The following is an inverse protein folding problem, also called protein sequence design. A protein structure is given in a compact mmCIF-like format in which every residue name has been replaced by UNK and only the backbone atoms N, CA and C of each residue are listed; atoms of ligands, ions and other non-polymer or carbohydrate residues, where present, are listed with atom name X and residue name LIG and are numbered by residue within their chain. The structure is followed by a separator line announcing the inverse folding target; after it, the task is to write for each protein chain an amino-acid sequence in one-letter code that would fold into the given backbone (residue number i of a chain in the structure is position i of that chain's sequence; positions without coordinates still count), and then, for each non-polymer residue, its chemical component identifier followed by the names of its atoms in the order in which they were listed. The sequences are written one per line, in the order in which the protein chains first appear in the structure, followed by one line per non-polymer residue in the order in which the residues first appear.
data_IF_093804908423
#
_entry.id   IF_093804908423
#
_cell.length_a   1.000
_cell.length_b   1.000
_cell.length_c   1.000
_cell.angle_alpha   90.00
_cell.angle_beta   90.00
_cell.angle_gamma   90.00
#
_symmetry.space_group_name_H-M   'P 1'
#
loop_
_entity.id
_entity.type
_entity.pdbx_description
1 polymer ?
#
# COMPACT_ATOMS: atom_id res chain seq x y z
N UNK A 1 -8.32 13.11 -26.26
CA UNK A 1 -7.85 14.65 -25.16
C UNK A 1 -8.94 15.13 -24.01
N UNK A 2 -10.16 15.50 -24.69
CA UNK A 2 -10.97 16.08 -23.78
C UNK A 2 -11.69 15.05 -22.93
N UNK A 3 -12.12 13.83 -23.47
CA UNK A 3 -12.42 13.50 -22.73
C UNK A 3 -11.67 12.38 -21.08
N UNK A 4 -10.16 12.98 -21.43
CA UNK A 4 -9.30 12.50 -19.92
C UNK A 4 -9.69 14.09 -18.98
N UNK A 5 -9.49 14.94 -20.00
CA UNK A 5 -9.61 16.20 -18.97
C UNK A 5 -10.79 16.33 -18.14
N UNK A 6 -11.88 15.53 -18.33
CA UNK A 6 -13.07 15.19 -17.75
C UNK A 6 -12.92 14.63 -16.42
N UNK A 7 -11.77 13.69 -16.04
CA UNK A 7 -11.44 12.61 -15.07
C UNK A 7 -11.14 12.97 -14.14
N UNK A 8 -9.83 13.89 -14.12
CA UNK A 8 -8.92 14.23 -13.12
C UNK A 8 -9.30 15.95 -12.91
N UNK A 9 -9.35 16.05 -11.51
CA UNK A 9 -9.36 17.56 -11.12
C UNK A 9 -8.03 17.68 -10.84
N UNK A 10 -7.73 19.54 -10.94
CA UNK A 10 -6.84 20.22 -9.96
C UNK A 10 -6.45 19.82 -8.81
N UNK A 11 -7.45 19.28 -8.03
CA UNK A 11 -7.20 19.00 -6.55
C UNK A 11 -6.27 17.68 -6.29
N UNK A 12 -7.16 16.75 -6.87
CA UNK A 12 -6.01 15.64 -7.30
C UNK A 12 -4.04 16.08 -7.77
N UNK A 13 -4.19 16.62 -8.73
CA UNK A 13 -2.95 16.74 -9.17
C UNK A 13 -2.34 17.16 -8.00
N UNK A 14 -2.39 18.70 -7.29
CA UNK A 14 -2.31 18.99 -6.26
C UNK A 14 -1.93 18.40 -4.91
N UNK A 15 -2.58 17.21 -4.87
CA UNK A 15 -2.36 16.25 -3.62
C UNK A 15 -1.34 15.01 -4.40
N UNK A 16 -1.34 14.74 -5.36
CA UNK A 16 0.52 13.88 -5.88
C UNK A 16 0.99 14.49 -5.67
N UNK A 17 1.36 15.82 -6.28
CA UNK A 17 2.83 16.64 -5.96
C UNK A 17 2.70 16.78 -4.50
N UNK A 18 2.28 17.18 -3.63
CA UNK A 18 2.24 17.05 -2.43
C UNK A 18 2.82 15.90 -1.87
N UNK A 19 2.28 14.35 -2.52
CA UNK A 19 2.70 13.54 -1.38
C UNK A 19 4.07 12.98 -2.19
N UNK A 20 4.65 12.95 -3.09
CA UNK A 20 5.65 13.16 -3.83
C UNK A 20 6.50 14.39 -2.86
N UNK A 21 6.07 15.50 -2.67
CA UNK A 21 7.33 16.16 -2.02
C UNK A 21 7.39 15.37 -0.91
N UNK A 22 6.52 15.18 -0.09
CA UNK A 22 6.04 14.20 1.85
C UNK A 22 6.82 13.23 1.45
N UNK A 23 6.84 12.47 0.79
CA UNK A 23 7.86 11.40 0.94
C UNK A 23 9.41 11.37 0.47
N UNK A 24 9.63 12.64 -0.20
CA UNK A 24 10.89 12.85 -0.43
C UNK A 24 12.00 13.45 0.82
N UNK A 25 10.97 14.21 1.95
CA UNK A 25 11.39 14.64 3.03
C UNK A 25 12.03 13.95 3.61
N UNK A 26 13.66 14.00 4.33
CA UNK A 26 13.85 12.97 5.13
C UNK A 26 13.38 12.74 6.31
N UNK A 27 13.08 11.80 7.04
CA UNK A 27 12.82 11.30 8.13
C UNK A 27 11.59 10.62 8.28
N UNK A 28 10.63 12.11 7.37
CA UNK A 28 9.13 12.56 7.38
C UNK A 28 8.99 11.47 6.34
N UNK A 29 9.47 11.71 5.51
CA UNK A 29 9.35 10.71 4.13
C UNK A 29 8.77 9.15 4.75
N UNK A 30 10.26 8.42 5.14
CA UNK A 30 10.09 7.32 5.50
C UNK A 30 9.08 6.63 6.53
N UNK A 31 9.05 8.00 7.04
CA UNK A 31 7.77 7.84 8.60
C UNK A 31 6.48 7.92 7.90
N UNK A 32 5.76 8.73 6.68
CA UNK A 32 4.39 8.92 6.15
C UNK A 32 4.64 7.64 5.06
N UNK A 33 5.79 7.10 4.67
CA UNK A 33 5.96 5.73 3.87
C UNK A 33 5.59 4.35 4.04
N UNK A 34 6.00 4.68 4.99
CA UNK A 34 5.55 2.76 6.12
C UNK A 34 3.63 2.66 6.07
N UNK A 35 3.17 3.43 6.19
CA UNK A 35 1.71 3.03 5.45
C UNK A 35 1.60 1.79 4.72
N UNK A 36 1.87 2.23 3.72
CA UNK A 36 2.13 1.45 2.19
C UNK A 36 2.64 0.05 2.41
N UNK A 37 3.72 0.10 3.32
CA UNK A 37 4.57 -0.99 3.78
C UNK A 37 3.69 -1.41 4.99
N UNK A 38 2.68 -1.45 5.45
CA UNK A 38 2.22 -2.07 6.73
C UNK A 38 1.04 -2.49 5.45
N UNK A 39 0.21 -1.91 4.77
CA UNK A 39 -0.87 -2.68 3.75
C UNK A 39 0.01 -3.60 3.19
N UNK A 40 0.95 -3.62 2.55
CA UNK A 40 1.75 -4.63 2.11
C UNK A 40 2.10 -5.61 2.82
N UNK A 41 2.47 -5.65 3.71
CA UNK A 41 2.77 -7.09 4.65
C UNK A 41 1.53 -7.01 5.05
N UNK A 42 0.63 -6.52 5.34
CA UNK A 42 -0.73 -7.11 5.76
C UNK A 42 -1.46 -7.87 4.93
N UNK A 43 -1.09 -7.38 3.37
CA UNK A 43 -1.74 -8.44 2.04
C UNK A 43 -1.10 -9.69 2.37
N UNK A 44 0.39 -9.73 2.44
CA UNK A 44 0.72 -11.41 2.74
C UNK A 44 0.92 -12.13 4.11
N UNK A 45 0.23 -11.64 4.88
CA UNK A 45 -0.30 -11.57 6.68
C UNK A 45 -1.61 -12.55 6.21
N UNK A 46 -2.30 -11.82 5.43
CA UNK A 46 -4.13 -12.57 5.24
C UNK A 46 -4.05 -13.26 4.09
N UNK A 47 -3.30 -13.17 3.49
CA UNK A 47 -3.84 -14.46 2.14
C UNK A 47 -2.72 -15.90 2.97
N UNK A 48 -1.63 -15.72 3.84
CA UNK A 48 -1.11 -16.33 4.48
C UNK A 48 -1.97 -17.38 5.50
N UNK A 49 -2.66 -16.88 5.73
CA UNK A 49 -3.88 -17.20 6.68
C UNK A 49 -5.05 -18.37 6.07
N UNK A 50 -5.17 -18.12 4.56
CA UNK A 50 -5.83 -19.12 4.15
C UNK A 50 -4.70 -20.49 3.92
N UNK A 51 -3.66 -20.63 3.80
CA UNK A 51 -3.16 -21.88 3.71
C UNK A 51 -1.68 -21.79 4.00
N UNK A 52 -1.45 -21.30 5.28
CA UNK A 52 -0.19 -21.46 6.50
C UNK A 52 -0.51 -20.48 7.43
N UNK A 53 0.65 -20.14 8.25
CA UNK A 53 0.74 -19.63 9.25
C UNK A 53 1.30 -17.81 9.04
N UNK A 54 1.05 -17.04 10.04
CA UNK A 54 1.62 -15.97 10.12
C UNK A 54 2.07 -16.05 11.51
N UNK A 55 3.93 -15.86 11.60
CA UNK A 55 4.47 -15.54 12.90
C UNK A 55 4.48 -14.44 13.33
N UNK A 56 4.63 -13.12 12.48
CA UNK A 56 5.39 -11.76 12.59
C UNK A 56 5.38 -11.04 11.47
N UNK A 57 5.48 -9.19 12.09
CA UNK A 57 5.65 -8.69 10.88
C UNK A 57 6.93 -7.24 11.55
N UNK A 58 7.91 -7.56 11.01
CA UNK A 58 8.32 -6.23 11.68
C UNK A 58 8.49 -5.34 10.60
N UNK A 59 8.18 -4.03 10.95
CA UNK A 59 8.73 -2.35 10.08
C UNK A 59 9.91 -1.39 10.37
N UNK A 60 10.54 -1.17 9.76
CA UNK A 60 11.69 -0.66 9.75
C UNK A 60 11.54 0.25 9.46
N UNK A 61 12.37 1.74 9.67
CA UNK A 61 12.68 3.34 9.92
C UNK A 61 12.88 3.56 8.29
N UNK A 62 13.84 2.61 7.44
CA UNK A 62 13.87 2.75 6.13
C UNK A 62 13.01 2.26 5.49
N UNK A 63 12.01 2.13 5.49
CA UNK A 63 10.61 1.90 4.95
C UNK A 63 10.64 0.43 4.41
N UNK A 64 11.83 -0.43 5.15
CA UNK A 64 11.63 -1.88 4.57
C UNK A 64 10.54 -2.49 5.84
N UNK A 65 9.91 -3.30 4.84
CA UNK A 65 8.77 -4.66 6.51
C UNK A 65 9.20 -6.04 6.03
N UNK A 66 8.95 -6.86 7.14
CA UNK A 66 8.78 -8.02 6.71
C UNK A 66 7.98 -8.95 6.90
N UNK A 67 7.23 -10.42 6.24
CA UNK A 67 6.12 -11.16 7.04
C UNK A 67 6.72 -12.21 6.74
N UNK A 68 6.87 -12.76 8.25
CA UNK A 68 7.30 -14.11 8.80
C UNK A 68 5.98 -14.75 8.41
N UNK A 69 6.07 -15.79 7.22
CA UNK A 69 5.16 -16.88 6.76
C UNK A 69 5.70 -18.53 7.02
N UNK A 70 4.56 -19.17 7.20
CA UNK A 70 5.14 -20.63 6.85
C UNK A 70 3.47 -20.75 5.96
N UNK A 71 4.22 -22.23 5.06
CA UNK A 71 3.20 -22.37 4.23
C UNK A 71 2.74 -24.25 4.48
N UNK A 72 1.93 -25.00 3.96
CA UNK A 72 1.83 -26.27 4.14
C UNK A 72 1.74 -26.55 2.26
N UNK A 73 1.56 -25.57 1.60
CA UNK A 73 1.42 -26.19 0.36
C UNK A 73 2.00 -25.22 -0.66
N UNK A 74 1.78 -25.31 -1.79
CA UNK A 74 2.68 -24.39 -3.11
C UNK A 74 1.43 -23.09 -3.49
N UNK A 75 0.17 -23.61 -3.49
CA UNK A 75 -0.68 -22.16 -3.16
C UNK A 75 -0.72 -21.20 -2.32
N UNK A 76 -0.65 -21.96 -1.36
CA UNK A 76 -0.28 -20.72 0.00
C UNK A 76 0.65 -19.81 -0.16
N UNK A 77 2.00 -20.48 -0.47
CA UNK A 77 3.40 -19.55 -0.98
C UNK A 77 3.42 -18.39 -2.07
N UNK A 78 2.52 -19.33 -3.29
CA UNK A 78 2.29 -18.56 -4.24
C UNK A 78 1.62 -17.22 -4.33
N UNK A 79 0.07 -17.63 -3.81
CA UNK A 79 -1.07 -16.87 -3.17
C UNK A 79 -0.42 -15.35 -2.69
N UNK A 80 0.16 -15.91 -1.44
CA UNK A 80 0.87 -14.74 -0.60
C UNK A 80 2.06 -13.89 -1.11
N UNK A 81 3.03 -14.84 -1.74
CA UNK A 81 4.10 -13.67 -2.47
C UNK A 81 3.47 -12.74 -3.91
N UNK A 82 2.00 -13.15 -4.20
CA UNK A 82 1.61 -11.74 -5.09
C UNK A 82 0.57 -10.81 -4.15
N UNK A 83 0.11 -11.17 -2.71
CA UNK A 83 -0.28 -10.30 -2.31
C UNK A 83 -0.19 -9.25 -1.81
N UNK A 84 1.19 -8.76 -1.65
CA UNK A 84 1.50 -7.42 -1.11
C UNK A 84 1.48 -6.68 -1.89
N UNK A 85 2.26 -6.49 -3.04
CA UNK A 85 2.15 -5.45 -3.89
C UNK A 85 0.48 -5.64 -4.41
N UNK A 86 -0.46 -6.74 -4.58
CA UNK A 86 -1.84 -6.55 -4.92
C UNK A 86 -2.33 -5.02 -3.98
N UNK A 87 -2.40 -5.93 -2.64
CA UNK A 87 -3.01 -5.29 -1.44
C UNK A 87 -2.72 -3.27 -1.69
N UNK A 88 -1.37 -3.03 -1.44
CA UNK A 88 -1.00 -1.77 -1.69
C UNK A 88 -1.99 -0.66 -3.46
N UNK A 89 -1.86 -1.33 -4.14
CA UNK A 89 -2.47 -0.79 -5.21
C UNK A 89 -4.10 -1.10 -5.18
N UNK A 90 -4.44 -2.28 -4.60
CA UNK A 90 -5.86 -2.08 -4.45
C UNK A 90 -6.20 -0.95 -3.65
N UNK A 91 -5.79 -1.06 -2.38
CA UNK A 91 -6.12 0.15 -1.14
C UNK A 91 -5.70 1.22 -1.18
N UNK A 92 -4.92 1.69 -2.45
CA UNK A 92 -4.78 3.03 -2.77
C UNK A 92 -6.16 3.39 -4.16
N UNK A 93 -6.19 2.35 -4.29
CA UNK A 93 -7.69 2.53 -5.83
C UNK A 93 -8.70 2.63 -4.69
N UNK A 94 -9.15 2.06 -3.74
CA UNK A 94 -9.93 1.82 -2.69
C UNK A 94 -10.40 3.37 -2.20
N UNK A 95 -8.98 3.57 -1.94
CA UNK A 95 -9.04 4.84 -0.54
C UNK A 95 -9.60 6.22 -1.71
N UNK A 96 -9.64 6.20 -2.94
CA UNK A 96 -10.09 7.20 -4.07
C UNK A 96 -11.41 6.82 -4.18
N UNK A 97 -11.59 5.58 -4.25
CA UNK A 97 -12.95 5.30 -4.36
C UNK A 97 -13.96 5.97 -3.25
N UNK A 98 -13.57 5.32 -1.92
CA UNK A 98 -14.21 6.34 -0.82
C UNK A 98 -14.79 7.63 -0.83
N UNK A 99 -13.45 8.10 -1.14
CA UNK A 99 -13.24 9.29 -1.21
C UNK A 99 -14.43 9.99 -2.25
N UNK A 100 -13.97 9.32 -3.52
CA UNK A 100 -15.00 9.95 -4.32
C UNK A 100 -16.57 9.96 -3.96
N UNK A 101 -16.88 8.77 -3.44
CA UNK A 101 -18.37 8.75 -2.37
C UNK A 101 -18.55 9.44 -1.24
N UNK A 102 -17.51 10.08 -0.99
CA UNK A 102 -17.84 11.19 0.27
C UNK A 102 -17.83 10.37 1.76
N UNK A 103 -17.61 9.24 1.15
CA UNK A 103 -17.16 7.81 2.55
C UNK A 103 -16.29 7.45 3.19
N UNK A 104 -16.27 8.96 4.19
CA UNK A 104 -14.42 9.13 4.98
C UNK A 104 -14.66 8.34 6.21
N UNK A 105 -15.63 8.22 6.66
CA UNK A 105 -15.62 7.22 8.29
C UNK A 105 -15.50 5.67 8.09
N UNK A 106 -16.27 4.73 6.89
CA UNK A 106 -15.58 3.44 6.42
C UNK A 106 -14.12 3.53 6.24
N UNK A 107 -13.61 4.61 5.47
CA UNK A 107 -12.15 4.66 5.22
C UNK A 107 -11.28 4.29 5.90
N UNK A 108 -11.61 5.42 7.30
CA UNK A 108 -10.84 5.17 8.36
C UNK A 108 -10.57 4.27 9.00
N UNK A 109 -12.22 3.30 9.19
CA UNK A 109 -12.55 2.21 9.71
C UNK A 109 -11.37 1.38 9.12
N UNK A 110 -11.09 1.14 7.78
CA UNK A 110 -10.55 -0.02 7.26
C UNK A 110 -9.31 0.10 7.98
N UNK A 111 -8.66 1.33 7.48
CA UNK A 111 -7.20 1.62 7.94
C UNK A 111 -6.85 1.36 9.06
N UNK A 112 -7.79 1.57 10.53
CA UNK A 112 -7.72 1.48 11.95
C UNK A 112 -7.41 -0.15 11.91
N UNK A 113 -8.68 -0.63 11.27
CA UNK A 113 -8.44 -2.12 11.27
C UNK A 113 -6.88 -2.69 10.97
N UNK A 114 -6.38 -2.37 9.96
CA UNK A 114 -5.00 -2.53 8.90
C UNK A 114 -3.99 -2.44 10.58
N UNK A 115 -4.38 -1.15 11.04
CA UNK A 115 -3.48 -0.75 12.38
C UNK A 115 -3.60 -1.69 13.55
N UNK A 116 -4.92 -1.77 14.08
CA UNK A 116 -5.44 -2.40 14.64
C UNK A 116 -4.83 -4.09 14.75
N UNK A 117 -5.34 -4.90 13.63
CA UNK A 117 -4.89 -6.26 13.50
C UNK A 117 -3.16 -6.64 13.25
N UNK A 118 -2.38 -5.48 13.08
CA UNK A 118 -1.05 -5.83 12.98
C UNK A 118 -0.57 -5.79 14.28
N UNK A 119 -1.17 -4.65 15.36
CA UNK A 119 -0.47 -4.30 16.54
C UNK A 119 -0.62 -5.33 17.34
N UNK A 120 -2.44 -5.79 16.98
CA UNK A 120 -2.66 -6.79 18.32
C UNK A 120 -1.95 -8.32 18.04
N UNK A 121 -1.94 -8.88 16.83
CA UNK A 121 -1.60 -10.18 16.21
C UNK A 121 -0.27 -10.20 15.71
N UNK A 122 0.61 -9.40 14.97
CA UNK A 122 1.51 -9.76 14.53
C UNK A 122 2.86 -9.26 14.44
N UNK A 123 2.85 -7.61 14.44
CA UNK A 123 3.81 -6.88 14.92
C UNK A 123 4.55 -6.88 16.07
N UNK A 124 5.91 -7.02 16.66
CA UNK A 124 6.61 -7.18 17.74
C UNK A 124 7.56 -6.62 18.31
N UNK A 125 8.59 -5.70 16.75
CA UNK A 125 9.16 -5.21 16.60
C UNK A 125 9.14 -3.25 17.22
N UNK A 126 10.34 -2.94 18.40
CA UNK A 126 10.02 -1.57 18.81
C UNK A 126 9.28 -0.20 17.97
N UNK A 127 10.11 -0.31 16.90
CA UNK A 127 9.63 0.68 15.64
C UNK A 127 8.18 0.43 15.44
N UNK A 128 7.83 -0.78 14.71
CA UNK A 128 6.41 -1.22 13.83
C UNK A 128 5.32 -0.72 14.80
N UNK A 129 5.98 -1.07 16.47
CA UNK A 129 4.85 -0.98 17.77
C UNK A 129 4.17 0.59 17.66
N UNK A 130 5.75 1.91 17.53
CA UNK A 130 5.34 2.92 17.95
C UNK A 130 4.67 3.52 17.04
N UNK A 131 5.50 3.07 15.36
CA UNK A 131 4.30 3.84 14.44
C UNK A 131 2.89 3.38 14.29
N UNK A 132 2.31 2.22 14.76
CA UNK A 132 1.32 1.91 14.68
C UNK A 132 0.32 2.49 15.66
N UNK A 133 1.04 2.83 16.25
CA UNK A 133 0.34 3.64 18.07
C UNK A 133 -0.05 5.00 17.27
N UNK A 134 0.98 5.90 17.05
CA UNK A 134 1.02 7.31 16.24
C UNK A 134 0.20 7.49 15.38
N UNK A 135 0.03 5.99 14.60
CA UNK A 135 -0.34 6.86 12.95
C UNK A 135 -2.45 6.04 13.78
N UNK A 136 -2.48 5.49 14.10
CA UNK A 136 -3.77 4.49 15.02
C UNK A 136 -4.11 5.99 15.90
N UNK A 137 -3.26 6.94 16.53
CA UNK A 137 -4.21 7.74 17.40
C UNK A 137 -4.47 8.51 15.90
N UNK A 138 -3.46 8.98 15.20
CA UNK A 138 -4.25 9.91 14.17
C UNK A 138 -5.37 9.53 13.59
N UNK A 139 -5.74 8.09 13.03
CA UNK A 139 -6.53 8.02 12.21
C UNK A 139 -8.33 8.37 13.76
N UNK A 140 -7.77 7.87 14.90
CA UNK A 140 -8.87 8.03 16.00
C UNK A 140 -9.28 9.57 16.04
N UNK A 141 -8.38 10.54 15.87
CA UNK A 141 -8.36 11.97 16.30
C UNK A 141 -9.34 12.35 14.86
N UNK A 142 -8.67 11.77 13.91
CA UNK A 142 -9.47 12.39 12.64
C UNK A 142 -11.05 11.77 12.82
N UNK A 143 -11.33 10.58 12.84
CA UNK A 143 -13.09 10.37 13.52
C UNK A 143 -13.84 11.08 14.65
N UNK A 144 -12.95 11.37 15.19
CA UNK A 144 -13.77 12.16 16.34
C UNK A 144 -13.27 13.56 16.63
N UNK A 145 -12.90 13.94 16.19
CA UNK A 145 -12.37 15.57 16.24
C UNK A 145 -12.04 16.20 15.01
N UNK A 146 -11.72 15.34 13.61
CA UNK A 146 -11.60 16.23 12.49
C UNK A 146 -12.79 17.05 11.99
N UNK A 147 -12.79 18.28 11.50
CA UNK A 147 -14.22 18.51 10.73
C UNK A 147 -14.18 18.20 9.12
N UNK A 148 -15.38 17.90 8.70
CA UNK A 148 -15.28 17.10 7.41
C UNK A 148 -14.01 17.21 5.91
N UNK A 149 -13.91 18.52 5.71
CA UNK A 149 -13.13 19.08 5.28
C UNK A 149 -11.74 18.56 5.62
N UNK A 150 -11.22 19.18 6.76
CA UNK A 150 -10.27 18.82 7.18
C UNK A 150 -9.74 17.10 7.00
N UNK A 151 -10.71 16.61 7.32
CA UNK A 151 -10.87 14.74 7.20
C UNK A 151 -10.60 14.59 5.75
N UNK A 152 -11.50 15.22 5.25
CA UNK A 152 -11.22 15.21 3.06
C UNK A 152 -9.88 15.14 2.86
N UNK A 153 -9.04 15.77 3.41
CA UNK A 153 -7.57 16.83 3.16
C UNK A 153 -7.13 15.76 3.38
N UNK A 154 -6.59 15.33 4.67
CA UNK A 154 -5.67 14.48 5.13
C UNK A 154 -5.97 12.63 4.54
N UNK A 155 -7.35 12.33 4.41
CA UNK A 155 -7.58 11.34 3.75
C UNK A 155 -6.92 11.90 2.14
N UNK A 156 -7.33 12.40 1.14
CA UNK A 156 -6.21 12.75 0.15
C UNK A 156 -4.63 12.73 -0.15
N UNK A 157 -4.71 13.56 0.80
CA UNK A 157 -2.47 13.18 1.63
C UNK A 157 -2.43 11.31 1.29
N UNK A 158 -3.52 10.78 2.32
CA UNK A 158 -3.02 9.38 2.65
C UNK A 158 -2.82 8.56 1.52
N UNK A 159 -4.65 9.13 0.87
CA UNK A 159 -4.89 7.92 -0.75
C UNK A 159 -3.46 8.57 -1.50
N UNK A 160 -2.84 9.75 -1.68
CA UNK A 160 -2.31 9.92 -2.84
C UNK A 160 -0.62 9.25 -2.40
N UNK A 161 -0.72 9.47 -1.21
CA UNK A 161 0.88 8.51 -1.10
C UNK A 161 0.54 7.51 -1.01
N UNK A 162 -0.27 6.56 -0.82
CA UNK A 162 -0.79 5.36 -1.04
C UNK A 162 -0.50 5.11 -2.82
N UNK A 163 -1.04 5.88 -3.58
CA UNK A 163 -1.16 5.46 -4.94
C UNK A 163 0.33 6.07 -5.52
N UNK A 164 1.16 6.96 -5.02
CA UNK A 164 2.47 7.11 -5.41
C UNK A 164 3.30 6.13 -4.78
N UNK A 165 3.46 5.34 -3.81
CA UNK A 165 4.14 4.40 -3.00
C UNK A 165 3.95 3.30 -3.48
N UNK A 166 2.70 2.72 -3.76
CA UNK A 166 1.98 1.43 -4.69
C UNK A 166 2.78 1.40 -6.41
N UNK A 167 2.99 2.67 -7.05
CA UNK A 167 3.60 2.60 -8.05
C UNK A 167 5.55 3.10 -8.01
N UNK A 168 5.68 3.36 -7.08
CA UNK A 168 7.46 3.50 -6.94
C UNK A 168 7.99 2.48 -6.45
N UNK A 169 7.38 1.13 -5.26
CA UNK A 169 7.77 0.27 -5.27
C UNK A 169 7.72 -0.57 -6.13
N UNK A 170 6.85 -0.96 -6.80
CA UNK A 170 6.35 -2.02 -7.61
C UNK A 170 7.32 -1.90 -9.01
N UNK A 171 7.97 -0.14 -9.27
CA UNK A 171 8.88 -0.05 -10.24
C UNK A 171 10.61 -0.17 -9.28
N UNK A 172 10.57 -0.07 -8.49
CA UNK A 172 11.46 -0.44 -7.95
C UNK A 172 11.77 -1.91 -7.75
N UNK A 173 10.85 -2.88 -7.61
CA UNK A 173 10.91 -4.23 -7.39
C UNK A 173 11.57 -4.79 -9.24
N UNK A 174 10.73 -4.08 -9.98
CA UNK A 174 10.65 -4.06 -11.56
C UNK A 174 12.64 -3.89 -11.54
N UNK A 175 12.79 -2.90 -11.64
CA UNK A 175 14.40 -2.08 -11.47
C UNK A 175 15.06 -3.48 -10.85
N UNK A 176 15.40 -3.94 -9.36
CA UNK A 176 15.87 -4.76 -8.87
C UNK A 176 15.73 -5.94 -10.17
N UNK A 177 15.00 -6.47 -10.13
CA UNK A 177 14.70 -7.74 -10.92
C UNK A 177 15.69 -7.83 -12.18
N UNK A 178 16.35 -6.85 -12.87
CA UNK A 178 17.36 -6.56 -13.70
C UNK A 178 18.16 -6.61 -12.99
N UNK A 179 18.35 -5.63 -12.31
CA UNK A 179 19.90 -5.46 -11.69
C UNK A 179 20.76 -6.48 -10.49
N UNK A 180 19.35 -6.90 -9.78
CA UNK A 180 20.02 -7.90 -8.49
C UNK A 180 18.51 -8.95 -8.26
N UNK A 181 18.49 -9.88 -9.64
CA UNK A 181 17.28 -11.21 -9.80
C UNK A 181 17.28 -11.96 -8.52
N UNK A 182 18.12 -12.30 -7.61
CA UNK A 182 18.16 -12.74 -6.23
C UNK A 182 18.27 -12.12 -5.46
N UNK A 183 17.70 -11.02 -5.31
CA UNK A 183 17.62 -10.00 -4.55
C UNK A 183 16.31 -8.92 -4.45
N UNK A 184 15.87 -9.53 -5.50
CA UNK A 184 14.30 -8.53 -5.77
C UNK A 184 13.07 -9.03 -4.92
N UNK A 185 13.20 -9.03 -3.48
CA UNK A 185 12.26 -9.05 -2.77
C UNK A 185 11.04 -10.38 -3.13
N UNK A 186 9.92 -10.03 -3.33
CA UNK A 186 9.23 -10.83 -3.62
C UNK A 186 9.12 -11.40 -4.83
N UNK A 187 9.54 -10.50 -5.91
CA UNK A 187 9.64 -11.09 -6.93
C UNK A 187 10.69 -12.30 -7.15
N UNK A 188 11.61 -12.16 -6.32
CA UNK A 188 12.46 -13.25 -6.74
C UNK A 188 12.20 -14.90 -5.88
N UNK A 189 11.23 -14.00 -4.73
CA UNK A 189 10.34 -15.34 -4.11
C UNK A 189 9.58 -16.02 -4.46
N UNK A 190 8.53 -15.74 -5.38
CA UNK A 190 7.80 -15.87 -6.80
C UNK A 190 8.28 -16.68 -7.58
N UNK A 191 9.90 -16.11 -8.47
CA UNK A 191 10.55 -17.38 -8.90
C UNK A 191 10.88 -18.09 -8.17
N UNK A 192 11.74 -18.27 -6.99
CA UNK A 192 11.76 -19.80 -6.45
C UNK A 192 10.57 -20.16 -6.48
N UNK A 193 9.45 -19.84 -5.80
CA UNK A 193 8.11 -20.64 -5.48
C UNK A 193 7.25 -21.41 -7.12
N UNK A 194 7.90 -20.48 -8.18
CA UNK A 194 7.49 -21.40 -9.52
C UNK A 194 8.27 -22.11 -10.23
N UNK A 195 9.93 -21.94 -10.32
CA UNK A 195 10.96 -22.21 -10.75
C UNK A 195 11.11 -22.33 -12.02
N UNK A 196 10.27 -21.90 -12.99
CA UNK A 196 10.01 -21.98 -14.68
C UNK A 196 10.09 -20.32 -15.04
N UNK A 197 9.54 -19.54 -13.86
CA UNK A 197 8.82 -17.80 -14.16
C UNK A 197 10.00 -17.00 -13.47
N UNK A 198 11.07 -16.20 -14.33
CA UNK A 198 12.16 -15.74 -13.43
C UNK A 198 11.45 -14.34 -13.02
N UNK A 199 12.34 -13.71 -11.95
CA UNK A 199 12.00 -12.40 -11.25
C UNK A 199 11.72 -11.15 -12.17
N UNK A 200 12.10 -11.54 -13.18
CA UNK A 200 12.33 -10.04 -14.21
C UNK A 200 10.39 -9.85 -14.70
N UNK A 201 9.44 -11.37 -14.84
CA UNK A 201 8.48 -11.49 -15.27
C UNK A 201 7.40 -11.24 -14.16
N UNK A 202 8.01 -11.36 -12.84
CA UNK A 202 7.20 -10.93 -11.46
C UNK A 202 7.21 -9.84 -11.41
N UNK A 203 8.43 -9.03 -11.34
CA UNK A 203 8.62 -7.94 -11.42
C UNK A 203 7.70 -6.42 -12.10
N UNK A 204 7.90 -7.09 -13.51
CA UNK A 204 7.03 -7.35 -14.48
C UNK A 204 5.44 -6.71 -14.47
N UNK A 205 5.04 -8.06 -13.92
CA UNK A 205 3.66 -8.14 -13.19
C UNK A 205 3.17 -6.91 -12.20
N UNK A 206 4.33 -7.01 -11.22
CA UNK A 206 3.79 -5.63 -10.07
C UNK A 206 3.37 -4.57 -10.75
N UNK A 207 4.37 -4.25 -11.32
CA UNK A 207 4.52 -2.98 -11.99
C UNK A 207 2.82 -3.04 -12.34
N UNK A 208 2.87 -3.60 -13.42
CA UNK A 208 1.69 -3.60 -14.68
C UNK A 208 0.05 -3.66 -13.85
N UNK A 209 0.01 -4.44 -12.93
CA UNK A 209 -1.37 -4.62 -12.26
C UNK A 209 -1.28 -2.95 -10.84
N UNK A 210 0.38 -2.72 -10.56
CA UNK A 210 -0.10 -1.43 -10.21
C UNK A 210 -0.87 -0.64 -11.17
N UNK A 211 0.06 0.06 -12.02
CA UNK A 211 -0.41 0.69 -13.35
C UNK A 211 -2.16 0.61 -13.62
N UNK A 212 -2.30 -0.66 -13.42
CA UNK A 212 -3.80 -1.20 -14.32
C UNK A 212 -4.99 -0.80 -13.04
N UNK A 213 -4.42 -0.93 -11.70
CA UNK A 213 -5.66 -0.07 -10.59
C UNK A 213 -5.40 1.47 -11.06
N UNK A 214 -4.34 2.19 -11.34
CA UNK A 214 -4.14 3.52 -11.35
C UNK A 214 -5.21 3.83 -12.60
N UNK A 215 -5.23 2.81 -13.96
CA UNK A 215 -5.84 3.48 -15.14
C UNK A 215 -7.26 2.85 -14.41
N UNK A 216 -7.61 2.02 -14.46
CA UNK A 216 -9.24 1.22 -13.81
C UNK A 216 -9.81 3.08 -12.57
N UNK A 217 -9.06 3.09 -11.96
CA UNK A 217 -9.32 4.60 -11.12
C UNK A 217 -9.44 5.90 -12.14
N UNK A 218 -8.82 6.15 -13.25
CA UNK A 218 -8.98 7.10 -14.22
C UNK A 218 -10.15 6.82 -14.73
N UNK A 219 -10.57 5.28 -15.52
CA UNK A 219 -11.81 5.23 -16.06
C UNK A 219 -13.03 5.43 -15.12
N UNK A 220 -12.76 4.75 -13.81
CA UNK A 220 -14.14 5.20 -12.89
C UNK A 220 -14.48 6.54 -12.30
N UNK A 221 -13.49 7.50 -12.94
CA UNK A 221 -13.30 8.65 -12.44
C UNK A 221 -13.37 8.67 -10.86
N UNK A 222 -12.46 8.26 -10.52
CA UNK A 222 -12.34 8.25 -8.44
C UNK A 222 -11.90 9.56 -8.04
N UNK A 223 -10.45 9.76 -9.43
CA UNK A 223 -9.54 11.28 -9.19
C UNK A 223 -10.26 12.23 -9.77
N UNK A 224 -11.42 12.39 -9.97
CA UNK A 224 -12.63 13.80 -9.75
C UNK A 224 -13.01 13.95 -8.43
N UNK A 225 -12.14 14.90 -8.10
CA UNK A 225 -12.60 15.03 -6.28
C UNK A 225 -13.13 16.38 -6.12
N UNK A 226 -14.20 16.55 -6.45
CA UNK A 226 -14.60 17.72 -6.47
C UNK A 226 -14.90 18.68 -5.00
N UNK A 227 -15.44 19.72 -4.76
CA UNK A 227 -15.51 20.16 -3.27
C UNK A 227 -16.56 19.78 -2.28
#
# INVERSE_FOLDING_TARGET
MRALKQKITWKFCLFIVIAIILTNIPFLGSYIRMINTLIHESGHALIALFGGKVHTISLFMNTEGVTYTSHTNWFGSFFTGIAGYFFSSFIAFLSFWFISKKQYKPLIIILLLFVGLNLLLWVRNFYGIFWLISFGALFILLLYKGSVSFVQNCLLIIASILLVESLTSSFTILMLSFIQPHAAGDATGLAKTTMFIPAQLWGLFFFAQSISFMVAGLKKGIYRIDK
#
